data_IF_877624364635
#
_entry.id   IF_877624364635
#
_cell.length_a   1.000
_cell.length_b   1.000
_cell.length_c   1.000
_cell.angle_alpha   90.00
_cell.angle_beta   90.00
_cell.angle_gamma   90.00
#
_symmetry.space_group_name_H-M   'P 1'
#
loop_
_entity.id
_entity.type
_entity.pdbx_description
1 polymer ?
#
# COMPACT_ATOMS: atom_id res chain seq x y z
N UNK A 1 -37.19 8.02 -15.16
CA UNK A 1 -37.62 8.83 -13.95
C UNK A 1 -37.94 7.69 -12.31
N UNK A 2 -38.67 6.78 -12.79
CA UNK A 2 -38.35 5.34 -11.70
C UNK A 2 -37.26 4.71 -11.83
N UNK A 3 -37.85 4.41 -13.20
CA UNK A 3 -35.78 3.23 -12.98
C UNK A 3 -34.95 3.29 -13.03
N UNK A 4 -35.01 5.32 -13.43
CA UNK A 4 -33.51 6.28 -13.19
C UNK A 4 -33.19 6.13 -10.96
N UNK A 5 -34.46 6.31 -10.52
CA UNK A 5 -33.91 6.60 -9.55
C UNK A 5 -33.44 5.53 -8.87
N UNK A 6 -34.57 3.93 -9.03
CA UNK A 6 -33.98 2.65 -8.75
C UNK A 6 -32.40 2.57 -8.94
N UNK A 7 -31.89 2.58 -10.44
CA UNK A 7 -30.54 2.58 -11.11
C UNK A 7 -29.38 3.79 -10.05
N UNK A 8 -30.08 4.88 -9.32
CA UNK A 8 -29.41 5.52 -8.72
C UNK A 8 -29.23 4.54 -7.01
N UNK A 9 -30.43 4.35 -6.25
CA UNK A 9 -30.42 3.63 -5.10
C UNK A 9 -29.31 2.45 -5.06
N UNK A 10 -29.71 1.61 -6.28
CA UNK A 10 -28.81 0.38 -6.53
C UNK A 10 -27.34 0.77 -6.53
N UNK A 11 -26.72 1.91 -6.87
CA UNK A 11 -25.47 2.27 -7.24
C UNK A 11 -25.10 2.68 -6.34
N UNK A 12 -25.55 3.36 -4.86
CA UNK A 12 -25.60 3.82 -3.85
C UNK A 12 -25.19 2.53 -2.65
N UNK A 13 -26.50 1.89 -3.12
CA UNK A 13 -26.52 0.27 -2.32
C UNK A 13 -24.48 -0.07 -2.51
N UNK A 14 -24.66 -0.36 -3.94
CA UNK A 14 -23.20 -0.68 -3.85
C UNK A 14 -22.06 0.07 -3.55
N UNK A 15 -22.06 1.58 -3.90
CA UNK A 15 -20.80 2.29 -3.01
C UNK A 15 -20.62 1.65 -1.35
N UNK A 16 -21.76 1.56 -0.57
CA UNK A 16 -21.88 1.35 0.66
C UNK A 16 -21.32 0.12 1.02
N UNK A 17 -21.69 -1.14 0.23
CA UNK A 17 -20.72 -2.45 0.06
C UNK A 17 -19.04 -2.24 0.27
N UNK A 18 -18.93 -1.54 -0.69
CA UNK A 18 -17.41 -1.71 -1.24
C UNK A 18 -16.73 -0.55 0.34
N UNK A 19 -17.09 0.58 0.59
CA UNK A 19 -16.92 1.41 2.17
C UNK A 19 -16.91 0.08 2.86
N UNK A 20 -17.45 -0.59 3.18
CA UNK A 20 -17.73 -1.45 4.31
C UNK A 20 -16.50 -2.52 4.75
N UNK A 21 -16.57 -2.78 3.20
CA UNK A 21 -14.92 -4.20 2.52
C UNK A 21 -14.20 -3.11 2.78
N UNK A 22 -13.99 -1.86 2.64
CA UNK A 22 -12.46 -1.19 2.88
C UNK A 22 -12.42 -0.92 4.42
N UNK A 23 -13.49 -0.41 5.21
CA UNK A 23 -12.69 -0.31 6.60
C UNK A 23 -12.81 -1.86 7.34
N UNK A 24 -13.63 -3.14 6.83
CA UNK A 24 -13.07 -4.11 7.70
C UNK A 24 -11.81 -4.61 6.87
N UNK A 25 -11.18 -3.98 6.09
CA UNK A 25 -9.29 -4.93 5.97
C UNK A 25 -8.44 -3.50 6.62
N UNK A 26 -9.13 -2.32 6.92
CA UNK A 26 -8.46 -1.27 7.73
C UNK A 26 -8.02 -1.94 9.02
N UNK A 27 -6.10 -1.74 9.20
CA UNK A 27 -5.60 -1.81 10.26
C UNK A 27 -5.94 -0.97 11.42
N UNK A 28 -7.31 -0.95 11.51
CA UNK A 28 -8.30 -0.09 12.86
C UNK A 28 -8.90 -0.47 13.98
N UNK A 29 -9.11 -0.34 15.20
CA UNK A 29 -9.53 -1.27 16.09
C UNK A 29 -11.19 -1.29 15.87
N UNK A 30 -11.59 -2.26 15.78
CA UNK A 30 -12.78 -2.72 16.06
C UNK A 30 -13.79 -1.74 16.15
N UNK A 31 -13.53 -1.00 17.28
CA UNK A 31 -14.77 -0.50 17.67
C UNK A 31 -14.60 0.55 16.81
N UNK A 32 -13.75 1.26 16.49
CA UNK A 32 -13.43 2.12 15.47
C UNK A 32 -13.83 2.15 13.65
N UNK A 33 -13.86 0.75 13.07
CA UNK A 33 -14.56 0.44 12.30
C UNK A 33 -16.21 0.38 12.52
N UNK A 34 -16.68 -0.61 13.55
CA UNK A 34 -17.96 -0.04 13.63
C UNK A 34 -18.67 0.98 13.50
N UNK A 35 -18.09 1.52 14.38
CA UNK A 35 -18.99 3.68 14.45
C UNK A 35 -18.26 3.92 12.85
N UNK A 36 -17.28 3.89 11.96
CA UNK A 36 -17.58 4.36 10.57
C UNK A 36 -18.66 3.24 9.89
N UNK A 37 -19.13 2.13 9.81
CA UNK A 37 -19.82 1.23 9.36
C UNK A 37 -21.66 2.02 9.81
N UNK A 38 -21.40 2.37 11.23
CA UNK A 38 -22.29 2.84 11.78
C UNK A 38 -22.79 3.85 11.14
N UNK A 39 -21.91 5.25 11.00
CA UNK A 39 -22.62 6.57 10.00
C UNK A 39 -22.55 6.23 8.91
N UNK A 40 -22.53 5.12 7.95
CA UNK A 40 -22.74 5.26 6.47
C UNK A 40 -24.90 4.94 6.65
N UNK A 41 -24.88 4.71 7.65
CA UNK A 41 -26.38 4.40 7.65
C UNK A 41 -27.28 5.74 8.19
N UNK A 42 -26.46 6.98 8.08
CA UNK A 42 -27.18 8.59 8.55
C UNK A 42 -26.72 9.40 7.53
N UNK A 43 -25.89 8.51 6.40
CA UNK A 43 -25.37 9.64 5.55
C UNK A 43 -26.58 9.83 4.08
N UNK A 44 -26.10 10.78 3.55
CA UNK A 44 -26.85 11.12 2.57
C UNK A 44 -25.80 10.75 1.27
N UNK A 45 -26.62 10.55 0.41
CA UNK A 45 -26.02 10.23 -1.29
C UNK A 45 -24.23 10.86 -1.56
N UNK A 46 -24.36 12.45 -1.16
CA UNK A 46 -23.55 13.13 -1.69
C UNK A 46 -22.16 12.41 -0.59
N UNK A 47 -22.49 12.60 1.17
CA UNK A 47 -21.65 12.05 1.90
C UNK A 47 -21.21 10.40 1.75
N UNK A 48 -22.01 9.53 1.09
CA UNK A 48 -21.31 8.56 0.91
C UNK A 48 -20.80 8.52 -0.57
N UNK A 49 -20.94 9.24 -1.85
CA UNK A 49 -20.22 9.58 -2.66
C UNK A 49 -18.36 9.72 -1.93
N UNK A 50 -18.78 11.14 -1.53
CA UNK A 50 -17.47 11.80 -0.77
C UNK A 50 -16.39 10.68 -0.07
N UNK A 51 -17.27 9.58 0.83
CA UNK A 51 -16.51 8.42 1.60
C UNK A 51 -15.86 7.91 0.52
N UNK A 52 -16.49 7.14 -0.11
CA UNK A 52 -15.96 6.37 -1.28
C UNK A 52 -14.88 6.51 -1.71
N UNK A 53 -14.92 8.29 -2.59
CA UNK A 53 -13.67 9.00 -3.09
C UNK A 53 -12.40 9.17 -2.24
N UNK A 54 -12.83 9.37 -1.14
CA UNK A 54 -11.69 9.89 -0.07
C UNK A 54 -10.88 8.52 0.24
N UNK A 55 -11.57 7.21 0.59
CA UNK A 55 -11.08 6.11 0.78
C UNK A 55 -10.60 5.14 -0.20
N UNK A 56 -11.04 5.54 -1.50
CA UNK A 56 -10.67 5.44 -2.70
C UNK A 56 -8.88 5.82 -2.76
N UNK A 57 -9.23 6.47 -3.05
CA UNK A 57 -7.78 7.90 -2.64
C UNK A 57 -6.64 7.56 -1.69
N UNK A 58 -6.97 7.01 -0.63
CA UNK A 58 -6.36 6.74 0.94
C UNK A 58 -5.66 5.65 0.26
N UNK A 59 -6.62 3.98 0.14
CA UNK A 59 -6.10 3.45 -0.48
C UNK A 59 -5.16 3.28 -1.71
N UNK A 60 -5.57 3.84 -2.76
CA UNK A 60 -4.50 4.41 -4.08
C UNK A 60 -3.35 4.50 -3.52
N UNK A 61 -3.49 5.78 -2.59
CA UNK A 61 -2.01 6.40 -2.35
C UNK A 61 -1.41 5.04 -1.23
N UNK A 62 -1.51 4.51 -0.38
CA UNK A 62 -1.42 3.36 0.22
C UNK A 62 -0.14 2.25 -0.26
N UNK A 63 -1.04 1.93 -1.43
CA UNK A 63 -0.91 1.29 -2.67
C UNK A 63 0.53 1.62 -3.47
N UNK A 64 0.58 2.66 -4.23
CA UNK A 64 1.60 3.47 -4.12
C UNK A 64 2.57 3.80 -3.43
N UNK A 65 2.31 4.28 -2.17
CA UNK A 65 3.64 4.37 -1.53
C UNK A 65 4.72 2.59 -1.22
N UNK A 66 3.57 1.68 -1.09
CA UNK A 66 3.89 0.00 -0.61
C UNK A 66 4.63 -0.10 -1.86
N UNK A 67 4.33 -0.20 -2.80
CA UNK A 67 5.22 -0.44 -4.43
C UNK A 67 6.43 0.56 -4.36
N UNK A 68 6.65 2.12 -4.07
CA UNK A 68 7.84 2.65 -4.22
C UNK A 68 8.58 2.06 -2.95
N UNK A 69 8.18 1.89 -1.70
CA UNK A 69 8.84 1.45 -0.35
C UNK A 69 9.23 -0.27 -0.83
N UNK A 70 8.64 -1.50 -1.96
CA UNK A 70 8.83 -2.48 -2.41
C UNK A 70 10.46 -2.04 -3.60
N UNK A 71 10.24 -1.09 -4.25
CA UNK A 71 11.14 -0.84 -5.05
C UNK A 71 12.59 -0.26 -4.61
N UNK A 72 12.10 0.56 -3.41
CA UNK A 72 13.82 1.28 -2.90
C UNK A 72 14.70 -0.02 -1.82
N UNK A 73 13.90 -0.76 -1.33
CA UNK A 73 14.36 -2.10 -0.69
C UNK A 73 14.96 -2.53 -1.91
N UNK A 74 14.53 -3.16 -3.21
CA UNK A 74 15.34 -3.87 -3.93
C UNK A 74 16.24 -3.09 -4.53
N UNK A 75 16.47 -2.18 -4.77
CA UNK A 75 17.41 -1.01 -4.58
C UNK A 75 18.39 -1.26 -3.81
N UNK A 76 18.34 -1.08 -2.40
CA UNK A 76 19.15 -1.18 -1.68
C UNK A 76 19.42 -2.46 -1.06
N UNK A 77 19.38 -3.30 -1.69
CA UNK A 77 19.30 -4.75 -1.77
C UNK A 77 20.60 -4.99 -2.30
N UNK A 78 20.47 -4.71 -3.84
CA UNK A 78 21.63 -4.76 -4.95
C UNK A 78 22.50 -3.93 -4.82
N UNK A 79 22.54 -2.75 -4.26
CA UNK A 79 23.22 -2.02 -3.81
C UNK A 79 24.49 -2.61 -2.70
N UNK A 80 23.90 -3.23 -1.75
CA UNK A 80 24.14 -3.90 -0.71
C UNK A 80 25.55 -5.32 -0.89
N UNK A 81 24.64 -5.81 -2.05
CA UNK A 81 25.68 -7.30 -2.52
C UNK A 81 26.47 -6.58 -3.34
N UNK A 82 26.86 -5.65 -4.23
CA UNK A 82 26.97 -5.22 -5.11
C UNK A 82 28.75 -4.39 -4.19
N UNK A 83 28.46 -3.79 -3.05
CA UNK A 83 29.37 -3.79 -2.01
C UNK A 83 30.24 -4.58 -1.36
N UNK A 84 29.34 -5.13 -1.28
CA UNK A 84 30.09 -6.59 -0.43
C UNK A 84 30.93 -7.70 -1.49
N UNK A 85 30.33 -7.76 -2.88
CA UNK A 85 31.18 -8.12 -3.92
C UNK A 85 32.80 -7.44 -4.36
N UNK A 86 32.52 -6.02 -4.06
CA UNK A 86 34.10 -5.08 -4.47
C UNK A 86 34.47 -5.42 -3.05
N UNK A 87 34.42 -5.33 -2.06
CA UNK A 87 35.21 -5.65 -0.63
C UNK A 87 35.58 -7.21 -0.47
N UNK A 88 35.35 -8.08 -1.20
CA UNK A 88 35.55 -9.41 -1.50
C UNK A 88 36.61 -9.61 -2.18
N UNK A 89 36.38 -9.10 -3.29
CA UNK A 89 37.51 -8.86 -4.66
C UNK A 89 38.59 -8.47 -3.92
N UNK A 90 38.37 -6.91 -3.12
CA UNK A 90 39.81 -6.13 -2.80
C UNK A 90 40.47 -7.28 -1.66
N UNK A 91 39.80 -7.74 -0.89
CA UNK A 91 40.72 -8.97 0.08
C UNK A 91 41.29 -9.78 -0.70
N UNK A 92 40.62 -10.59 -1.94
CA UNK A 92 40.85 -11.59 -2.50
C UNK A 92 42.74 -10.81 -3.25
N UNK A 93 42.48 -10.02 -3.73
CA UNK A 93 43.52 -9.47 -4.27
C UNK A 93 44.70 -9.08 -3.48
N UNK A 94 44.22 -8.32 -2.56
CA UNK A 94 45.40 -8.45 -1.50
C UNK A 94 45.91 -9.23 -0.35
N UNK A 95 45.15 -10.18 -0.59
CA UNK A 95 45.61 -11.97 0.02
C UNK A 95 46.63 -12.45 -1.24
N UNK A 96 46.23 -12.22 -2.18
CA UNK A 96 47.26 -12.53 -3.77
C UNK A 96 48.79 -11.78 -3.83
N UNK A 97 48.33 -10.59 -3.10
CA UNK A 97 49.33 -9.62 -3.20
C UNK A 97 50.55 -9.91 -2.03
N UNK A 98 49.72 -10.39 -0.83
CA UNK A 98 50.47 -10.77 0.43
C UNK A 98 51.78 -12.32 -0.24
N UNK A 99 50.87 -13.04 -0.65
CA UNK A 99 51.53 -14.60 -1.21
C UNK A 99 52.37 -14.11 -2.52
N UNK A 100 52.46 -12.72 -3.23
CA UNK A 100 53.66 -12.63 -4.11
C UNK A 100 54.85 -11.86 -3.46
N UNK A 101 54.34 -11.00 -2.54
CA UNK A 101 55.29 -10.72 -1.64
C UNK A 101 56.24 -11.48 -0.98
N UNK A 102 55.42 -12.43 -0.33
CA UNK A 102 56.56 -13.39 0.36
C UNK A 102 57.31 -14.68 -0.14
N UNK A 103 57.50 -14.25 -1.40
CA UNK A 103 58.28 -15.25 -2.79
C UNK A 103 59.58 -14.67 -2.94
#
# INVERSE_FOLDING_TARGET
>A
MIFDFLKRKKRIEEKVKLINIMFINLKIPEAQKALYIQALDVLDESGINRIYDELSDFINNLEIKNLEDIQKNNFSVINGLRIKEAEEKKEELNSFSFLINKL
#
